data_IF_272853723500
#
_entry.id   IF_272853723500
#
_cell.length_a   1.000
_cell.length_b   1.000
_cell.length_c   1.000
_cell.angle_alpha   90.00
_cell.angle_beta   90.00
_cell.angle_gamma   90.00
#
_symmetry.space_group_name_H-M   'P 1'
#
loop_
_entity.id
_entity.type
_entity.pdbx_description
1 polymer ?
#
# COMPACT_ATOMS: atom_id res chain seq x y z
N UNK A 1 3.88 -17.15 11.13
CA UNK A 1 3.31 -16.38 12.15
C UNK A 1 4.38 -15.29 12.22
N UNK A 2 5.63 -15.59 11.34
CA UNK A 2 6.81 -14.37 10.55
C UNK A 2 5.96 -13.35 9.86
N UNK A 3 5.60 -13.45 8.26
CA UNK A 3 5.04 -12.84 7.31
C UNK A 3 4.07 -11.95 8.19
N UNK A 4 3.43 -11.87 8.91
CA UNK A 4 2.52 -10.63 10.05
C UNK A 4 3.68 -9.81 10.34
N UNK A 5 4.52 -9.94 11.17
CA UNK A 5 5.31 -9.04 11.47
C UNK A 5 5.87 -8.11 10.51
N UNK A 6 6.43 -8.76 9.58
CA UNK A 6 7.22 -7.71 8.50
C UNK A 6 6.48 -6.71 7.80
N UNK A 7 5.06 -7.15 7.49
CA UNK A 7 4.01 -6.44 7.04
C UNK A 7 3.46 -5.37 8.25
N UNK A 8 3.64 -5.71 9.23
CA UNK A 8 3.16 -4.60 9.78
C UNK A 8 4.17 -3.87 10.48
N UNK A 9 5.46 -4.21 10.34
CA UNK A 9 6.46 -2.87 10.33
C UNK A 9 7.05 -1.92 9.24
N UNK A 10 6.37 -2.70 8.12
CA UNK A 10 6.75 -1.54 6.85
C UNK A 10 5.34 -0.66 6.50
N UNK A 11 4.39 -1.56 7.30
CA UNK A 11 2.52 -0.32 7.39
C UNK A 11 3.51 0.65 8.46
N UNK A 12 3.64 0.14 9.87
CA UNK A 12 4.16 1.33 10.68
C UNK A 12 4.95 2.22 10.16
N UNK A 13 6.72 1.42 9.04
CA UNK A 13 7.10 2.85 9.10
C UNK A 13 6.53 3.53 8.08
N UNK A 14 5.91 3.16 7.22
CA UNK A 14 5.19 4.06 6.38
C UNK A 14 4.04 5.05 7.00
N UNK A 15 3.48 4.65 8.29
CA UNK A 15 2.58 5.74 9.02
C UNK A 15 3.72 6.80 9.08
N UNK A 16 4.61 6.26 10.48
CA UNK A 16 6.13 7.19 10.74
C UNK A 16 6.56 8.19 10.20
N UNK A 17 6.85 7.49 8.43
CA UNK A 17 7.57 8.21 7.88
C UNK A 17 9.11 8.01 7.79
N UNK A 18 9.32 6.64 8.21
CA UNK A 18 10.51 6.05 8.71
C UNK A 18 10.70 4.92 8.15
N UNK A 19 12.51 4.66 7.40
CA UNK A 19 12.88 3.22 7.11
C UNK A 19 12.16 2.89 5.88
N UNK A 20 12.05 3.67 4.59
CA UNK A 20 11.63 3.38 3.87
C UNK A 20 12.07 2.56 2.72
N UNK A 21 13.55 2.30 3.17
CA UNK A 21 14.02 1.19 2.07
C UNK A 21 13.65 -0.66 2.39
N UNK A 22 13.61 -0.69 4.22
CA UNK A 22 13.32 -1.47 4.38
C UNK A 22 11.83 -2.02 4.55
N UNK A 23 11.12 -0.41 5.27
CA UNK A 23 9.48 -1.02 4.32
C UNK A 23 8.91 -1.06 3.06
N UNK A 24 9.73 -0.62 1.69
CA UNK A 24 9.54 -1.06 0.50
C UNK A 24 9.85 -2.39 0.39
N UNK A 25 10.99 -3.27 0.86
CA UNK A 25 11.63 -4.37 0.97
C UNK A 25 11.07 -5.25 1.50
N UNK A 26 10.25 -5.40 2.97
CA UNK A 26 9.70 -6.22 3.54
C UNK A 26 7.98 -6.02 2.77
N UNK A 27 7.70 -5.15 2.41
CA UNK A 27 6.19 -5.10 1.74
C UNK A 27 6.41 -5.92 0.50
N UNK A 28 7.32 -5.74 -0.34
CA UNK A 28 7.35 -6.04 -1.81
C UNK A 28 8.21 -7.71 -1.61
N UNK A 29 8.22 -8.05 -0.66
CA UNK A 29 8.44 -9.46 -0.32
C UNK A 29 7.48 -10.31 0.14
N UNK A 30 6.63 -9.65 0.89
CA UNK A 30 4.96 -10.51 1.17
C UNK A 30 4.00 -10.50 -0.28
N UNK A 31 4.18 -9.22 -1.08
CA UNK A 31 3.31 -9.46 -2.35
C UNK A 31 3.85 -10.26 -3.52
N UNK A 32 5.43 -10.67 -3.44
CA UNK A 32 6.04 -11.82 -3.99
C UNK A 32 5.48 -12.89 -3.90
N UNK A 33 5.65 -12.97 -2.22
CA UNK A 33 5.39 -14.63 -1.86
C UNK A 33 4.15 -14.85 -1.88
N UNK A 34 3.15 -13.91 -1.74
CA UNK A 34 1.38 -14.26 -2.21
C UNK A 34 1.03 -12.87 -3.11
N UNK A 35 0.87 -13.21 -4.52
CA UNK A 35 0.25 -12.22 -4.99
C UNK A 35 -0.97 -12.12 -4.78
N UNK A 36 -1.88 -12.90 -4.46
CA UNK A 36 -3.26 -12.97 -4.56
C UNK A 36 -3.43 -12.36 -2.26
N UNK A 37 -2.69 -11.87 -1.84
CA UNK A 37 -2.95 -11.29 -0.20
C UNK A 37 -3.28 -10.47 -0.12
N UNK A 38 -4.35 -9.60 -0.26
CA UNK A 38 -5.21 -8.36 -0.11
C UNK A 38 -4.36 -7.66 0.83
N UNK A 39 -4.05 -8.44 2.03
CA UNK A 39 -2.74 -7.35 3.23
C UNK A 39 -2.01 -7.05 2.86
N UNK A 40 -1.11 -7.83 1.97
CA UNK A 40 -0.29 -7.45 1.43
C UNK A 40 -0.23 -6.34 0.22
N UNK A 41 -1.00 -6.28 -0.33
CA UNK A 41 -1.07 -5.64 -1.47
C UNK A 41 -1.52 -3.89 -1.42
N UNK A 42 -2.49 -4.09 0.07
CA UNK A 42 -2.90 -2.87 0.76
C UNK A 42 -1.98 -1.97 1.38
N UNK A 43 -0.75 -3.00 2.27
CA UNK A 43 0.26 -2.55 2.49
C UNK A 43 1.50 -1.93 1.62
N UNK A 44 1.90 -2.62 0.88
CA UNK A 44 2.38 -2.50 -0.30
C UNK A 44 2.08 -0.72 -0.87
N UNK A 45 0.64 -1.06 -1.28
CA UNK A 45 0.67 0.35 -1.80
C UNK A 45 0.45 1.57 -0.86
N UNK A 46 -0.13 1.43 0.10
CA UNK A 46 0.32 2.48 1.51
C UNK A 46 1.88 2.71 1.17
N UNK A 47 2.83 1.60 1.54
CA UNK A 47 4.23 2.11 1.25
C UNK A 47 4.81 3.03 0.27
N UNK A 48 4.02 2.67 -1.11
CA UNK A 48 4.46 3.29 -2.44
C UNK A 48 3.81 4.66 -2.03
N UNK A 49 2.64 4.64 -1.46
CA UNK A 49 2.18 5.77 -1.58
C UNK A 49 2.43 6.88 -0.37
N UNK A 50 3.09 6.79 0.28
CA UNK A 50 3.31 7.34 1.73
C UNK A 50 5.18 7.95 1.63
N UNK A 51 5.86 7.33 0.16
CA UNK A 51 7.17 7.76 -0.18
C UNK A 51 7.01 8.01 -1.77
N UNK A 52 5.63 8.16 -2.28
CA UNK A 52 5.39 8.44 -3.38
C UNK A 52 5.99 10.05 -3.69
N UNK A 53 6.61 10.42 -4.90
CA UNK A 53 7.80 11.81 -5.12
C UNK A 53 6.87 12.37 -6.20
N UNK A 54 6.11 11.94 -7.07
CA UNK A 54 5.06 12.38 -8.11
C UNK A 54 4.15 11.67 -8.54
N UNK A 55 3.74 12.21 -9.38
CA UNK A 55 2.23 11.74 -10.07
C UNK A 55 2.37 10.46 -10.25
N UNK A 56 3.04 10.07 -11.22
CA UNK A 56 3.34 8.70 -11.64
C UNK A 56 3.81 7.56 -11.11
N UNK A 57 3.95 8.17 -9.57
CA UNK A 57 4.40 6.93 -8.65
C UNK A 57 2.78 6.63 -7.90
N UNK A 58 2.10 7.60 -7.46
CA UNK A 58 1.31 7.60 -6.82
C UNK A 58 -0.01 6.89 -8.07
N UNK A 59 0.04 7.22 -9.48
CA UNK A 59 -0.80 6.25 -10.38
C UNK A 59 -0.37 4.89 -10.50
N UNK A 60 0.61 4.64 -10.10
CA UNK A 60 1.11 2.92 -9.91
C UNK A 60 0.25 2.49 -8.89
N UNK A 61 0.43 2.54 -7.74
CA UNK A 61 -0.73 2.45 -6.21
C UNK A 61 -1.91 2.22 -6.80
N UNK A 62 -2.52 3.23 -7.42
CA UNK A 62 -4.28 3.11 -7.76
C UNK A 62 -4.67 2.01 -7.40
N UNK A 63 -3.84 1.30 -8.43
CA UNK A 63 -3.84 -0.48 -9.12
C UNK A 63 -3.72 -1.58 -8.12
N UNK A 64 -3.23 -1.04 -6.78
CA UNK A 64 -2.86 -2.25 -5.92
C UNK A 64 -3.83 -2.00 -5.07
N UNK A 65 -4.18 -1.26 -4.29
CA UNK A 65 -5.50 -0.55 -3.55
C UNK A 65 -7.03 -1.47 -4.39
N UNK A 66 -7.01 -0.98 -5.51
CA UNK A 66 -8.66 -1.61 -6.49
C UNK A 66 -8.34 -3.11 -6.59
N UNK A 67 -6.94 -3.62 -6.28
CA UNK A 67 -6.99 -5.12 -6.59
C UNK A 67 -7.45 -5.48 -5.50
N UNK A 68 -6.64 -5.08 -3.94
CA UNK A 68 -6.71 -5.41 -2.50
C UNK A 68 -8.81 -5.68 -2.30
N UNK A 69 -9.35 -4.21 -2.69
CA UNK A 69 -10.62 -4.11 -2.86
C UNK A 69 -11.70 -5.15 -3.34
N UNK A 70 -10.82 -5.41 -4.90
CA UNK A 70 -11.69 -6.40 -5.38
C UNK A 70 -11.74 -8.01 -4.84
N UNK A 71 -10.61 -8.34 -4.41
CA UNK A 71 -9.88 -9.19 -3.52
C UNK A 71 -11.95 -10.47 -2.87
N UNK A 72 -11.93 -11.21 -3.42
CA UNK A 72 -12.93 -11.78 -2.32
C UNK A 72 -12.91 -12.50 -1.66
N UNK A 73 -11.18 -12.62 -1.33
CA UNK A 73 -11.21 -13.27 -0.18
C UNK A 73 -10.76 -12.52 1.19
N UNK A 74 -10.17 -11.02 0.49
CA UNK A 74 -9.94 -10.24 1.18
C UNK A 74 -10.88 -10.01 2.65
N UNK A 75 -10.54 -9.85 3.98
CA UNK A 75 -10.96 -9.45 4.93
C UNK A 75 -11.72 -8.41 4.71
N UNK A 76 -13.32 -7.67 5.71
CA UNK A 76 -13.48 -6.60 5.45
C UNK A 76 -12.73 -5.55 6.09
N UNK A 77 -12.17 -5.54 7.00
CA UNK A 77 -11.53 -4.54 7.65
C UNK A 77 -10.03 -4.15 6.22
N UNK A 78 -9.24 -4.95 6.00
CA UNK A 78 -8.59 -5.12 4.42
C UNK A 78 -9.04 -3.79 3.69
N UNK A 79 -10.13 -4.52 3.14
CA UNK A 79 -11.13 -3.81 2.27
C UNK A 79 -11.73 -2.53 2.73
N UNK A 80 -11.88 -2.24 3.61
CA UNK A 80 -12.08 -0.41 4.60
C UNK A 80 -10.78 0.05 4.43
N UNK A 81 -9.67 -0.67 4.63
CA UNK A 81 -8.20 -0.18 5.02
C UNK A 81 -8.18 0.91 3.38
N UNK A 82 -8.01 -0.46 2.43
CA UNK A 82 -7.91 0.16 0.49
C UNK A 82 -8.50 0.91 0.59
N UNK A 83 -9.60 1.08 0.66
CA UNK A 83 -11.17 2.23 0.24
C UNK A 83 -10.10 3.32 0.85
N UNK A 84 -9.78 3.55 1.99
CA UNK A 84 -9.16 4.75 2.66
C UNK A 84 -8.10 4.82 2.10
N UNK A 85 -7.19 4.04 1.79
CA UNK A 85 -5.88 4.70 1.23
C UNK A 85 -6.24 4.95 -0.28
N UNK A 86 -7.64 4.25 -0.73
CA UNK A 86 -7.41 4.69 -2.85
C UNK A 86 -7.78 6.34 -2.85
N UNK A 87 -8.54 6.44 -1.64
CA UNK A 87 -9.05 7.96 -1.72
C UNK A 87 -7.95 8.97 -1.34
N UNK A 88 -7.25 8.52 -0.34
CA UNK A 88 -5.81 9.34 0.27
C UNK A 88 -4.62 9.66 -1.29
N UNK A 89 -4.37 8.18 -2.08
CA UNK A 89 -4.04 8.38 -2.89
C UNK A 89 -4.48 9.24 -4.45
N UNK A 90 -6.12 9.37 -4.47
CA UNK A 90 -6.68 10.10 -5.43
C UNK A 90 -6.09 11.54 -5.02
N UNK A 91 -6.45 11.66 -3.86
CA UNK A 91 -5.95 13.38 -3.62
C UNK A 91 -4.63 13.57 -3.55
N UNK A 92 -3.90 12.89 -3.20
CA UNK A 92 -2.21 13.23 -3.37
C UNK A 92 -1.98 13.23 -5.08
N UNK A 93 -2.80 12.65 -6.08
CA UNK A 93 -2.27 12.31 -7.31
C UNK A 93 -2.86 13.60 -8.02
N UNK A 94 -4.68 14.28 -7.36
CA UNK A 94 -4.83 15.41 -7.94
C UNK A 94 -3.67 16.38 -7.17
N UNK A 95 -3.04 17.07 -6.21
CA UNK A 95 -2.31 18.00 -5.59
C UNK A 95 -1.10 17.66 -6.60
N UNK A 96 -0.36 16.54 -7.12
CA UNK A 96 0.43 16.45 -7.87
C UNK A 96 0.24 17.13 -9.40
N UNK A 97 -1.20 16.97 -9.81
CA UNK A 97 -1.22 17.45 -10.91
C UNK A 97 -1.39 18.53 -11.22
N UNK A 98 -2.15 18.98 -10.06
CA UNK A 98 -2.35 21.26 -9.57
C UNK A 98 -1.13 22.06 -9.46
N UNK A 99 0.28 21.10 -9.22
CA UNK A 99 1.47 21.93 -9.09
C UNK A 99 2.29 21.67 -10.52
#
# INVERSE_FOLDING_TARGET
MESNLKLQYAYFSAIQFVNEKQARQFASEQVRSNADDAEAQDTWGYVLLRFASNAQDVEKVLGQFRQAIKNPKAERITKRLASAHLQQAQETLARFKGH
#
